data_IF_603557489673
#
_entry.id   IF_603557489673
#
_cell.length_a   1.000
_cell.length_b   1.000
_cell.length_c   1.000
_cell.angle_alpha   90.00
_cell.angle_beta   90.00
_cell.angle_gamma   90.00
#
_symmetry.space_group_name_H-M   'P 1'
#
loop_
_entity.id
_entity.type
_entity.pdbx_description
1 polymer ?
#
# COMPACT_ATOMS: atom_id res chain seq x y z
N UNK A 1 18.36 3.95 21.32
CA UNK A 1 18.07 4.52 19.69
C UNK A 1 16.98 4.58 19.60
N UNK A 2 16.28 5.36 18.78
CA UNK A 2 14.80 5.69 18.53
C UNK A 2 14.55 4.40 17.41
N UNK A 3 13.58 4.13 16.98
CA UNK A 3 12.79 3.24 16.27
C UNK A 3 13.22 3.20 14.81
N UNK A 4 13.78 3.14 13.50
CA UNK A 4 13.73 3.03 12.26
C UNK A 4 11.79 3.15 12.15
N UNK A 5 11.41 3.95 10.70
CA UNK A 5 10.03 3.35 10.43
C UNK A 5 9.88 1.58 9.80
N UNK A 6 10.59 1.66 9.12
CA UNK A 6 10.72 -0.39 8.94
C UNK A 6 10.52 -0.88 10.37
N UNK A 7 11.51 -0.73 11.07
CA UNK A 7 11.20 -1.44 12.33
C UNK A 7 9.53 -1.57 13.30
N UNK A 8 9.28 -0.14 13.20
CA UNK A 8 7.91 0.04 13.97
C UNK A 8 6.81 -0.48 12.97
N UNK A 9 7.11 -0.30 11.80
CA UNK A 9 6.13 -1.14 10.79
C UNK A 9 6.33 -2.81 11.10
N UNK A 10 7.14 -3.53 11.62
CA UNK A 10 7.37 -4.51 11.81
C UNK A 10 6.98 -5.10 12.59
N UNK A 11 7.24 -4.44 13.70
CA UNK A 11 6.97 -4.71 15.06
C UNK A 11 5.41 -4.59 15.24
N UNK A 12 4.94 -3.73 14.76
CA UNK A 12 3.50 -3.12 15.12
C UNK A 12 2.07 -3.69 13.95
N UNK A 13 2.62 -3.41 12.61
CA UNK A 13 1.87 -4.01 12.22
C UNK A 13 2.05 -5.19 11.01
N UNK A 14 2.90 -5.17 10.96
CA UNK A 14 2.67 -7.30 10.52
C UNK A 14 2.55 -8.08 11.41
N UNK A 15 2.67 -7.57 12.53
CA UNK A 15 2.03 -8.53 13.96
C UNK A 15 0.53 -8.40 13.43
N UNK A 16 -0.19 -7.58 13.74
CA UNK A 16 -1.95 -7.46 13.31
C UNK A 16 -2.10 -7.77 11.95
N UNK A 17 -1.31 -8.24 11.03
CA UNK A 17 -1.70 -8.48 9.68
C UNK A 17 -1.98 -10.00 9.94
N UNK A 18 -0.47 -10.68 10.52
CA UNK A 18 -0.40 -12.03 10.73
C UNK A 18 -1.24 -12.56 11.82
N UNK A 19 -1.70 -11.74 12.94
CA UNK A 19 -3.35 -11.79 14.34
C UNK A 19 -4.31 -12.11 13.13
N UNK A 20 -4.69 -11.57 12.01
CA UNK A 20 -5.58 -11.30 11.04
C UNK A 20 -5.60 -12.73 10.28
N UNK A 21 -4.75 -13.53 9.99
CA UNK A 21 -4.44 -14.59 8.85
C UNK A 21 -3.53 -14.68 7.80
N UNK A 22 -2.96 -13.12 8.21
CA UNK A 22 -2.00 -13.13 6.79
C UNK A 22 -0.63 -13.08 7.01
N UNK A 23 0.13 -13.96 6.11
CA UNK A 23 1.70 -13.90 6.36
C UNK A 23 2.16 -13.04 5.30
N UNK A 24 2.91 -11.85 6.14
CA UNK A 24 3.73 -10.55 5.26
C UNK A 24 4.94 -11.42 4.47
N UNK A 25 5.67 -12.26 5.52
CA UNK A 25 6.96 -12.66 4.72
C UNK A 25 6.30 -13.95 3.62
N UNK A 26 4.90 -14.01 3.15
CA UNK A 26 4.66 -14.84 1.80
C UNK A 26 4.11 -14.18 1.18
N UNK A 27 4.50 -13.55 -0.48
CA UNK A 27 4.08 -13.07 -1.17
C UNK A 27 2.86 -13.10 -1.86
N UNK A 28 2.92 -14.48 -1.79
CA UNK A 28 1.33 -15.30 -2.68
C UNK A 28 0.26 -14.44 -1.67
N UNK A 29 0.59 -13.99 -0.31
CA UNK A 29 -0.45 -13.73 0.50
C UNK A 29 -0.41 -11.93 0.57
N UNK A 30 0.76 -11.37 0.94
CA UNK A 30 0.99 -10.04 1.10
C UNK A 30 2.22 -9.30 0.24
N UNK A 31 1.92 -8.54 -0.46
CA UNK A 31 2.92 -7.52 -1.11
C UNK A 31 2.70 -6.48 -0.46
N UNK A 32 3.88 -5.97 0.20
CA UNK A 32 4.44 -4.67 0.75
C UNK A 32 5.03 -4.03 -0.21
N UNK A 33 4.91 -2.79 0.48
CA UNK A 33 5.19 -1.22 -0.83
C UNK A 33 4.90 -1.78 -2.62
N UNK A 34 3.52 -2.18 -2.57
CA UNK A 34 2.57 -2.18 -3.73
C UNK A 34 2.98 -1.21 -4.41
N UNK A 35 3.11 -1.30 -6.06
CA UNK A 35 3.18 -0.52 -7.40
C UNK A 35 2.08 -0.22 -7.83
N UNK A 36 1.39 1.15 -7.93
CA UNK A 36 0.21 1.14 -8.65
C UNK A 36 0.59 2.60 -9.10
N UNK A 37 0.07 2.28 -10.83
CA UNK A 37 0.23 2.70 -11.90
C UNK A 37 -1.29 3.98 -12.02
N UNK A 38 -0.35 5.32 -12.17
CA UNK A 38 -1.74 6.29 -12.03
C UNK A 38 -1.66 6.93 -13.22
N UNK A 39 -2.71 7.46 -14.06
CA UNK A 39 -2.12 8.15 -15.22
C UNK A 39 -2.06 9.55 -14.71
N UNK A 40 -0.65 9.32 -15.80
CA UNK A 40 -0.51 10.93 -15.69
C UNK A 40 -1.52 12.42 -16.23
N UNK A 41 -1.22 13.01 -15.91
CA UNK A 41 -2.19 14.59 -15.87
C UNK A 41 -1.64 14.76 -17.11
N UNK A 42 -2.34 15.01 -18.25
CA UNK A 42 -2.58 15.87 -19.58
C UNK A 42 -2.46 16.80 -19.73
N UNK A 43 -1.11 17.03 -20.32
CA UNK A 43 -0.84 18.56 -20.84
C UNK A 43 0.26 18.94 -19.41
N UNK A 44 0.66 18.66 -19.18
CA UNK A 44 2.02 19.10 -17.94
C UNK A 44 3.24 18.69 -18.50
N UNK A 45 4.05 19.57 -19.30
CA UNK A 45 5.01 19.85 -20.13
C UNK A 45 5.95 20.26 -18.55
N UNK A 46 5.90 19.54 -17.48
CA UNK A 46 6.96 19.08 -16.65
C UNK A 46 7.83 17.91 -16.73
N UNK A 47 9.36 18.18 -16.62
CA UNK A 47 10.39 17.35 -16.55
C UNK A 47 10.16 15.72 -15.95
N UNK A 48 9.75 14.77 -16.34
CA UNK A 48 9.23 13.86 -15.95
C UNK A 48 9.90 13.11 -14.81
N UNK A 49 9.38 12.85 -13.86
CA UNK A 49 10.64 12.05 -12.79
C UNK A 49 10.42 10.47 -12.94
N UNK A 50 11.23 9.79 -12.30
CA UNK A 50 10.70 8.49 -12.46
C UNK A 50 9.96 7.59 -11.60
N UNK A 51 9.17 8.69 -10.66
CA UNK A 51 7.88 8.29 -9.99
C UNK A 51 7.01 8.81 -10.25
N UNK A 52 6.73 9.35 -11.55
CA UNK A 52 5.59 10.51 -12.15
C UNK A 52 4.94 9.29 -12.47
N UNK A 53 3.73 9.18 -12.29
CA UNK A 53 2.36 8.35 -12.52
C UNK A 53 2.58 6.75 -11.57
N UNK A 54 3.48 6.82 -10.55
CA UNK A 54 3.43 5.73 -9.55
C UNK A 54 3.26 6.04 -8.29
N UNK A 55 2.01 5.29 -7.81
CA UNK A 55 1.77 5.77 -5.74
C UNK A 55 2.29 4.10 -5.64
N UNK A 56 2.46 4.62 -4.16
CA UNK A 56 2.74 3.11 -3.13
C UNK A 56 2.09 2.76 -2.32
N UNK A 57 1.22 1.61 -2.25
CA UNK A 57 0.62 1.43 -0.65
C UNK A 57 1.60 0.42 0.12
N UNK A 58 0.93 0.59 1.10
CA UNK A 58 1.91 0.04 2.64
C UNK A 58 1.99 -1.61 1.94
N UNK A 59 0.61 -1.83 2.31
CA UNK A 59 0.63 -3.54 1.44
C UNK A 59 -0.83 -3.50 1.07
N UNK A 60 -0.66 -4.55 -0.01
CA UNK A 60 -1.93 -5.20 -0.31
C UNK A 60 -2.27 -6.78 -0.09
N UNK A 61 -3.35 -7.53 0.64
CA UNK A 61 -3.62 -8.22 0.64
C UNK A 61 -4.30 -9.48 -0.46
N UNK A 62 -3.79 -10.52 -0.74
CA UNK A 62 -3.69 -11.18 -2.02
C UNK A 62 -5.12 -12.23 -1.57
N UNK A 63 -5.99 -12.18 -2.59
CA UNK A 63 -6.97 -13.76 -2.61
C UNK A 63 -6.22 -14.99 -2.55
N UNK A 64 -6.94 -16.28 -2.73
CA UNK A 64 -6.48 -17.37 -2.57
C UNK A 64 -6.21 -17.51 -4.41
N UNK A 65 -6.77 -16.99 -5.26
CA UNK A 65 -6.61 -16.77 -6.75
C UNK A 65 -5.50 -15.26 -6.78
N UNK A 66 -4.22 -15.19 -6.10
CA UNK A 66 -3.62 -14.45 -6.41
C UNK A 66 -3.58 -12.67 -6.64
N UNK A 67 -5.54 -12.22 -6.63
CA UNK A 67 -5.65 -11.31 -6.97
C UNK A 67 -5.67 -10.25 -5.27
N UNK A 68 -5.34 -9.37 -5.87
CA UNK A 68 -5.87 -7.65 -4.89
C UNK A 68 -6.96 -7.91 -4.38
N UNK A 69 -6.72 -8.19 -2.85
CA UNK A 69 -8.60 -8.51 -2.02
C UNK A 69 -8.75 -6.97 -1.49
N UNK A 70 -7.60 -6.56 -0.79
CA UNK A 70 -7.63 -5.66 0.14
C UNK A 70 -6.34 -4.18 0.29
N UNK A 71 -6.22 -3.32 0.56
CA UNK A 71 -5.50 -2.16 0.82
C UNK A 71 -5.03 -1.73 2.14
N UNK A 72 -4.07 -1.98 2.64
CA UNK A 72 -4.02 -1.50 3.85
C UNK A 72 -2.92 -0.11 3.75
N UNK A 73 -3.18 0.90 4.30
CA UNK A 73 -2.54 2.55 3.99
C UNK A 73 -2.15 2.54 5.85
N UNK A 74 -1.15 2.27 6.04
CA UNK A 74 -0.42 2.60 7.48
C UNK A 74 -0.13 4.17 7.95
N UNK A 75 -0.35 4.93 9.29
CA UNK A 75 0.07 5.76 9.45
C UNK A 75 0.70 5.99 10.67
N UNK A 76 1.57 6.89 11.19
CA UNK A 76 2.24 6.93 12.74
C UNK A 76 1.07 6.91 13.53
N UNK A 77 1.55 5.86 14.52
CA UNK A 77 0.78 5.97 16.18
C UNK A 77 -0.49 6.93 16.44
N UNK A 78 0.88 8.20 16.16
CA UNK A 78 0.43 9.36 16.68
C UNK A 78 -0.59 10.46 15.87
N UNK A 79 -1.07 9.52 14.70
CA UNK A 79 -2.08 10.38 14.04
C UNK A 79 -3.09 9.60 13.49
N UNK A 80 -4.37 10.14 14.08
CA UNK A 80 -5.10 9.44 13.27
C UNK A 80 -5.61 8.72 11.98
N UNK A 81 -5.57 7.02 11.93
CA UNK A 81 -5.88 6.67 11.03
C UNK A 81 -6.74 6.63 10.01
N UNK A 82 -8.07 7.68 10.28
CA UNK A 82 -9.19 7.72 9.55
C UNK A 82 -7.81 9.20 8.24
N UNK A 83 -7.16 9.62 8.21
CA UNK A 83 -6.54 10.58 7.51
C UNK A 83 -6.03 9.56 6.62
N UNK A 84 -5.89 8.46 6.67
CA UNK A 84 -5.34 7.23 5.16
C UNK A 84 -6.50 7.01 4.34
N UNK A 85 -8.04 7.03 4.99
CA UNK A 85 -8.93 6.58 4.53
C UNK A 85 -9.28 6.86 3.08
N UNK A 86 -9.09 7.96 2.36
CA UNK A 86 -9.62 8.17 1.32
C UNK A 86 -8.05 8.14 0.37
N UNK A 87 -6.66 7.73 1.09
CA UNK A 87 -5.69 7.07 0.36
C UNK A 87 -6.34 6.05 -0.25
N UNK A 88 -6.20 5.12 1.56
CA UNK A 88 -6.06 3.23 0.70
C UNK A 88 -7.41 3.53 -0.06
N UNK A 89 -8.65 4.33 -0.68
CA UNK A 89 -10.07 4.13 -1.31
C UNK A 89 -9.36 4.41 -2.78
N UNK A 90 -8.33 5.55 -3.02
CA UNK A 90 -8.06 5.82 -4.07
C UNK A 90 -6.63 4.81 -5.02
N UNK A 91 -5.95 4.05 -4.24
CA UNK A 91 -5.84 3.02 -4.07
C UNK A 91 -6.41 1.41 -4.77
N UNK A 92 -7.37 1.11 -3.73
CA UNK A 92 -8.31 0.30 -4.64
C UNK A 92 -8.90 0.42 -5.48
N UNK A 93 -9.08 1.57 -5.90
CA UNK A 93 -9.60 1.86 -7.59
C UNK A 93 -8.94 2.15 -8.74
N UNK A 94 -7.72 2.90 -8.46
CA UNK A 94 -6.59 2.55 -9.24
C UNK A 94 -6.13 1.04 -9.38
N UNK A 95 -5.97 0.15 -8.69
CA UNK A 95 -5.41 -1.37 -8.40
C UNK A 95 -6.91 -2.13 -9.78
N UNK A 96 -8.12 -1.57 -9.11
CA UNK A 96 -9.36 -2.29 -9.80
C UNK A 96 -9.23 -1.88 -11.18
N UNK A 97 -8.74 -0.85 -11.74
CA UNK A 97 -8.91 -0.20 -13.04
C UNK A 97 -7.57 -0.81 -13.95
N UNK A 98 -6.92 -1.14 -13.05
CA UNK A 98 -5.43 -1.90 -14.18
C UNK A 98 -5.43 -3.51 -13.80
N UNK A 99 -6.29 -4.23 -12.91
CA UNK A 99 -6.08 -5.57 -12.65
C UNK A 99 -7.57 -6.14 -12.58
N UNK A 100 -8.41 -5.42 -12.33
CA UNK A 100 -9.96 -5.81 -12.36
C UNK A 100 -10.48 -6.09 -13.75
#
# INVERSE_FOLDING_TARGET
MPRTEAQTRSDLIDSQVAQSGWNVKVPTQVVEEFDILTPLPQGVAEPRTPYEGHQFSDYVLLGKDHKPLAVVEAKKSSKDAALGREQAKQYCYNIQRQRG
#
